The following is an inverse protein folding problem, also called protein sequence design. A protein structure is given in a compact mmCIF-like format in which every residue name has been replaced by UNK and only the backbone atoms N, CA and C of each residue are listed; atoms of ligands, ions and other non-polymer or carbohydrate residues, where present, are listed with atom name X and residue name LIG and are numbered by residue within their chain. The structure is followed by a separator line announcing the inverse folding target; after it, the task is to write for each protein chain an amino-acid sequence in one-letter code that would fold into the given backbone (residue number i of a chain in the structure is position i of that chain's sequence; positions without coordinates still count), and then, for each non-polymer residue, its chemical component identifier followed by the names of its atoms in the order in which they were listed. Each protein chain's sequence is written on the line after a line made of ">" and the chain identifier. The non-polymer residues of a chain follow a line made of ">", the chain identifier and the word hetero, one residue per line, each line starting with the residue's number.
data_IF_350574001387
#
_entry.id   IF_350574001387
#
_cell.length_a   1.000
_cell.length_b   1.000
_cell.length_c   1.000
_cell.angle_alpha   90.00
_cell.angle_beta   90.00
_cell.angle_gamma   90.00
#
_symmetry.space_group_name_H-M   'P 1'
#
loop_
_entity.id
_entity.type
_entity.pdbx_description
1 polymer ?
#
# COMPACT_ATOMS: atom_id res chain seq x y z
N UNK A 1 -45.50 22.77 26.75
CA UNK A 1 -45.45 21.64 26.06
C UNK A 1 -45.28 21.30 24.39
N UNK A 2 -46.48 21.50 23.88
CA UNK A 2 -46.02 21.47 22.13
C UNK A 2 -44.75 22.32 21.45
N UNK A 3 -45.28 23.31 22.31
CA UNK A 3 -43.98 24.57 21.51
C UNK A 3 -42.55 24.29 21.73
N UNK A 4 -41.92 24.03 22.92
CA UNK A 4 -40.98 22.93 23.34
C UNK A 4 -40.02 21.79 22.17
N UNK A 5 -41.10 20.69 22.08
CA UNK A 5 -41.50 19.68 21.55
C UNK A 5 -41.16 19.78 19.72
N UNK A 6 -41.70 21.10 19.63
CA UNK A 6 -41.05 21.86 18.05
C UNK A 6 -40.09 21.71 17.77
N UNK A 7 -39.18 22.47 19.04
CA UNK A 7 -38.26 23.06 19.09
C UNK A 7 -36.96 22.14 18.98
N UNK A 8 -37.28 20.77 19.93
CA UNK A 8 -36.29 19.70 19.81
C UNK A 8 -36.66 18.83 18.54
N UNK A 9 -37.38 18.86 18.18
CA UNK A 9 -37.46 18.42 16.78
C UNK A 9 -37.02 18.59 15.82
N UNK A 10 -36.94 20.74 15.98
CA UNK A 10 -35.64 20.75 14.80
C UNK A 10 -34.45 20.76 15.01
N UNK A 11 -33.67 20.97 16.16
CA UNK A 11 -32.54 20.35 16.58
C UNK A 11 -32.01 18.87 16.36
N UNK A 12 -32.75 18.24 16.13
CA UNK A 12 -32.67 16.93 15.72
C UNK A 12 -32.46 16.85 14.31
N UNK A 13 -33.70 17.46 13.55
CA UNK A 13 -32.88 17.69 11.91
C UNK A 13 -31.90 18.49 11.31
N UNK A 14 -31.29 19.29 12.34
CA UNK A 14 -29.93 20.51 12.44
C UNK A 14 -29.04 19.30 12.42
N UNK A 15 -29.00 17.92 13.62
CA UNK A 15 -27.78 17.17 13.36
C UNK A 15 -26.98 16.56 11.97
N UNK A 16 -26.22 17.02 11.12
CA UNK A 16 -25.90 17.09 10.00
C UNK A 16 -24.78 16.16 10.21
N UNK A 17 -25.18 14.94 9.90
CA UNK A 17 -24.16 13.85 9.63
C UNK A 17 -22.88 14.34 8.87
N UNK A 18 -21.87 14.65 9.57
CA UNK A 18 -20.69 14.72 9.04
C UNK A 18 -20.30 13.04 7.97
N UNK A 19 -20.09 13.09 6.96
CA UNK A 19 -19.59 11.73 6.21
C UNK A 19 -18.10 11.70 6.70
N UNK A 20 -17.53 10.94 7.76
CA UNK A 20 -15.81 10.65 7.87
C UNK A 20 -15.40 9.62 6.65
N UNK A 21 -15.68 10.47 5.38
CA UNK A 21 -15.10 9.75 4.41
C UNK A 21 -13.37 9.77 4.25
N UNK A 22 -13.18 8.68 4.99
CA UNK A 22 -11.04 8.25 5.23
C UNK A 22 -11.46 7.56 3.77
N UNK A 23 -12.46 6.56 3.10
CA UNK A 23 -12.31 5.72 2.34
C UNK A 23 -13.29 5.77 1.33
N UNK A 24 -12.86 5.17 -0.03
CA UNK A 24 -14.01 5.12 -0.90
C UNK A 24 -14.82 4.25 -0.62
N UNK A 25 -15.74 3.98 -0.80
CA UNK A 25 -16.84 3.10 -0.59
C UNK A 25 -16.83 2.73 -2.39
N UNK A 26 -17.28 0.89 -2.35
CA UNK A 26 -17.84 0.25 -3.15
C UNK A 26 -16.85 0.24 -4.47
N UNK A 27 -15.58 0.21 -3.80
CA UNK A 27 -14.40 0.13 -5.04
C UNK A 27 -14.76 -0.65 -6.33
N UNK A 28 -15.06 -1.91 -5.97
CA UNK A 28 -15.58 -3.12 -7.12
C UNK A 28 -16.77 -2.56 -7.90
N UNK A 29 -17.74 -1.74 -7.32
CA UNK A 29 -18.51 -0.87 -8.45
C UNK A 29 -17.93 0.03 -9.40
N UNK A 30 -16.53 0.92 -9.30
CA UNK A 30 -16.30 1.86 -9.65
C UNK A 30 -15.40 1.62 -10.99
N UNK A 31 -14.75 2.53 -11.91
CA UNK A 31 -13.73 1.95 -13.26
C UNK A 31 -12.55 1.67 -12.39
N UNK A 32 -11.77 0.72 -12.62
CA UNK A 32 -10.91 0.70 -11.41
C UNK A 32 -9.54 -0.43 -13.10
N UNK A 33 -8.25 -0.32 -12.63
CA UNK A 33 -7.52 -0.77 -13.36
C UNK A 33 -6.28 -1.38 -12.48
N UNK A 34 -6.47 -2.96 -12.41
CA UNK A 34 -5.41 -3.99 -11.86
C UNK A 34 -4.21 -3.62 -11.76
N UNK A 35 -3.76 -3.98 -10.68
CA UNK A 35 -2.16 -3.95 -10.76
C UNK A 35 -1.66 -5.41 -10.12
N UNK A 36 -2.24 -5.84 -10.45
CA UNK A 36 -2.34 -7.99 -10.24
C UNK A 36 -1.16 -8.14 -10.69
N UNK A 37 -0.24 -9.09 -10.60
CA UNK A 37 0.42 -10.24 -10.65
C UNK A 37 1.76 -10.10 -10.19
N UNK A 38 3.05 -10.28 -11.10
CA UNK A 38 4.35 -10.60 -10.67
C UNK A 38 4.80 -9.35 -9.94
N UNK A 39 5.41 -8.71 -9.19
CA UNK A 39 6.38 -7.72 -8.55
C UNK A 39 7.78 -8.18 -8.33
N UNK A 40 8.46 -7.56 -8.50
CA UNK A 40 10.25 -7.30 -7.91
C UNK A 40 9.99 -7.28 -6.49
N UNK A 41 10.76 -8.00 -5.83
CA UNK A 41 10.62 -7.82 -4.01
C UNK A 41 12.37 -7.90 -3.70
N UNK A 42 12.54 -7.37 -2.64
CA UNK A 42 13.60 -7.70 -2.03
C UNK A 42 13.03 -7.50 -0.44
N UNK A 43 13.89 -8.90 0.19
CA UNK A 43 13.89 -9.14 2.06
C UNK A 43 14.80 -8.55 2.20
N UNK A 44 14.16 -7.54 3.47
CA UNK A 44 14.91 -6.33 3.95
C UNK A 44 14.60 -6.85 5.08
N UNK A 45 15.64 -7.56 5.94
CA UNK A 45 15.55 -8.52 7.08
C UNK A 45 16.23 -7.13 8.08
N UNK A 46 17.23 -6.14 7.87
CA UNK A 46 17.46 -5.51 8.79
C UNK A 46 17.09 -4.35 8.48
N UNK A 47 16.10 -3.87 7.80
CA UNK A 47 14.80 -2.37 7.70
C UNK A 47 15.94 -1.75 6.85
N UNK A 48 17.23 -1.81 6.30
CA UNK A 48 17.85 -0.60 5.24
C UNK A 48 17.36 -0.35 4.74
N UNK A 49 16.04 -0.76 3.72
CA UNK A 49 15.95 -0.26 2.64
C UNK A 49 15.46 0.93 2.56
N UNK A 50 14.72 1.82 3.55
CA UNK A 50 14.27 3.07 4.06
C UNK A 50 15.52 4.15 3.87
N UNK A 51 16.46 3.54 4.92
CA UNK A 51 17.73 4.79 4.97
C UNK A 51 18.46 4.62 3.59
N UNK A 52 18.83 3.41 3.06
CA UNK A 52 19.43 3.59 1.51
C UNK A 52 18.56 3.97 0.66
N UNK A 53 17.15 4.43 0.96
CA UNK A 53 16.08 4.68 0.20
C UNK A 53 15.83 4.33 -0.92
N UNK A 54 15.74 3.43 -0.94
CA UNK A 54 15.26 2.17 -1.99
C UNK A 54 14.25 2.34 -2.65
N UNK A 55 13.29 3.14 -2.54
CA UNK A 55 12.24 3.39 -3.07
C UNK A 55 12.25 4.46 -4.54
N UNK A 56 13.42 5.12 -4.13
CA UNK A 56 14.12 6.17 -5.48
C UNK A 56 14.55 4.78 -6.40
N UNK A 57 14.19 3.81 -6.63
CA UNK A 57 15.13 3.02 -7.62
C UNK A 57 16.08 3.22 -8.62
N UNK A 58 17.05 3.82 -7.64
CA UNK A 58 18.22 4.53 -8.25
C UNK A 58 19.29 3.09 -9.23
N UNK A 59 19.52 3.36 -10.42
CA UNK A 59 20.94 3.07 -10.94
C UNK A 59 21.81 3.79 -11.24
N UNK A 60 22.79 3.04 -11.15
CA UNK A 60 24.36 3.59 -11.91
C UNK A 60 24.55 3.90 -12.64
N UNK A 61 24.71 5.24 -12.85
CA UNK A 61 24.81 6.10 -14.10
C UNK A 61 26.31 6.31 -14.76
N UNK A 62 26.99 6.95 -13.69
CA UNK A 62 28.77 7.70 -13.89
C UNK A 62 29.40 6.26 -13.37
N UNK A 63 30.60 6.04 -13.68
CA UNK A 63 31.45 5.40 -12.77
C UNK A 63 32.03 5.61 -11.30
N UNK A 64 31.23 6.34 -10.65
CA UNK A 64 31.50 6.31 -9.36
C UNK A 64 30.07 5.68 -8.28
N UNK A 65 29.00 5.53 -9.06
CA UNK A 65 28.26 5.80 -8.64
C UNK A 65 27.72 4.00 -8.23
N UNK A 66 27.39 3.77 -7.09
CA UNK A 66 27.22 2.93 -6.41
C UNK A 66 26.37 2.76 -5.44
N UNK A 67 25.24 1.37 -6.06
CA UNK A 67 23.95 0.75 -4.97
C UNK A 67 24.00 -0.64 -4.82
N UNK A 68 23.59 -0.89 -3.38
CA UNK A 68 24.18 -2.26 -2.97
C UNK A 68 22.32 -2.58 -3.84
N UNK A 69 21.26 -2.28 -4.31
CA UNK A 69 19.98 -2.90 -4.70
C UNK A 69 19.78 -2.99 -5.98
N UNK A 70 18.93 -3.46 -6.09
CA UNK A 70 18.23 -3.71 -8.05
C UNK A 70 16.89 -4.19 -7.42
N UNK A 71 15.83 -3.46 -8.35
CA UNK A 71 14.58 -4.06 -8.47
C UNK A 71 14.61 -4.62 -9.75
N UNK A 72 15.27 -5.90 -10.39
CA UNK A 72 15.65 -6.30 -11.85
C UNK A 72 16.69 -7.64 -11.44
N UNK A 73 15.64 -8.58 -11.92
CA UNK A 73 16.58 -9.83 -12.14
C UNK A 73 16.73 -10.77 -10.76
N UNK A 74 15.81 -10.55 -9.73
CA UNK A 74 15.91 -10.75 -8.69
C UNK A 74 14.47 -11.60 -8.31
N UNK A 75 14.09 -11.87 -6.82
CA UNK A 75 13.16 -12.25 -6.58
C UNK A 75 11.67 -11.84 -7.01
N UNK A 76 10.71 -12.58 -7.13
CA UNK A 76 9.15 -11.83 -7.82
C UNK A 76 8.54 -12.99 -6.79
N UNK A 77 7.36 -11.64 -6.56
CA UNK A 77 6.11 -12.26 -6.19
C UNK A 77 4.68 -12.10 -6.44
N UNK A 78 3.96 -12.83 -6.28
CA UNK A 78 2.87 -12.67 -6.86
C UNK A 78 1.84 -11.76 -6.26
N UNK A 79 1.40 -10.73 -6.36
CA UNK A 79 0.06 -10.10 -5.58
C UNK A 79 -1.48 -9.90 -6.41
N UNK A 80 -2.32 -10.02 -5.77
CA UNK A 80 -2.19 -10.48 -4.22
C UNK A 80 -1.55 -12.23 -3.77
N UNK A 81 -1.22 -11.94 -2.82
CA UNK A 81 -0.89 -13.24 -2.28
C UNK A 81 0.43 -12.97 -0.76
N UNK A 82 0.17 -14.14 -0.16
CA UNK A 82 1.28 -14.12 0.74
C UNK A 82 2.30 -14.31 0.91
N UNK A 83 3.55 -13.78 1.23
CA UNK A 83 4.98 -14.05 0.60
C UNK A 83 5.26 -15.28 1.60
N UNK A 84 4.86 -16.06 2.34
CA UNK A 84 5.03 -17.09 3.23
C UNK A 84 5.06 -18.46 2.31
N UNK A 85 3.65 -18.44 1.57
CA UNK A 85 3.48 -19.69 0.68
C UNK A 85 4.12 -19.75 -0.72
N UNK A 86 5.15 -18.39 -1.14
CA UNK A 86 4.99 -18.58 -2.39
C UNK A 86 7.03 -18.98 -2.26
N UNK A 87 7.55 -19.02 -1.60
CA UNK A 87 8.89 -19.52 -1.50
C UNK A 87 9.11 -20.24 -0.11
N UNK A 88 10.10 -21.41 0.03
CA UNK A 88 10.63 -21.61 1.66
C UNK A 88 11.26 -21.47 2.24
N UNK A 89 12.03 -20.03 1.89
CA UNK A 89 12.80 -19.35 2.74
C UNK A 89 11.81 -18.08 3.31
N UNK A 90 10.76 -18.01 2.66
CA UNK A 90 9.83 -16.74 3.66
C UNK A 90 8.90 -17.76 4.42
N UNK A 91 8.72 -18.64 4.43
CA UNK A 91 7.48 -19.63 5.30
C UNK A 91 7.64 -18.90 6.73
N UNK A 92 8.81 -18.69 7.45
CA UNK A 92 8.93 -17.92 8.73
C UNK A 92 8.82 -16.57 8.60
N UNK A 93 9.09 -16.03 7.73
CA UNK A 93 9.82 -14.97 7.51
C UNK A 93 8.66 -13.74 8.23
N UNK A 94 9.02 -12.82 9.10
CA UNK A 94 8.38 -11.65 9.64
C UNK A 94 9.75 -10.70 10.05
N UNK A 95 9.41 -10.10 9.11
CA UNK A 95 10.02 -8.53 8.67
C UNK A 95 9.72 -7.76 7.26
N UNK A 96 10.34 -6.98 7.08
CA UNK A 96 10.32 -5.76 5.86
C UNK A 96 10.27 -6.83 4.31
N UNK A 97 9.69 -6.38 3.43
CA UNK A 97 9.42 -6.80 2.16
C UNK A 97 9.34 -6.09 1.49
N UNK A 98 10.06 -5.22 0.54
CA UNK A 98 9.71 -3.80 -0.28
C UNK A 98 9.17 -4.90 -1.61
N UNK A 99 8.26 -4.36 -2.29
CA UNK A 99 7.19 -4.49 -3.38
C UNK A 99 7.42 -3.72 -4.37
N UNK A 100 8.05 -4.00 -5.74
CA UNK A 100 7.89 -2.73 -6.75
C UNK A 100 7.50 -2.96 -8.34
N UNK A 101 6.79 -2.68 -9.24
CA UNK A 101 6.44 -2.54 -10.49
C UNK A 101 6.42 -1.64 -11.23
N UNK A 102 6.36 -1.23 -12.62
CA UNK A 102 6.70 -0.25 -13.51
C UNK A 102 5.09 -0.12 -14.16
N UNK A 103 3.96 0.35 -14.22
CA UNK A 103 3.14 0.30 -14.63
C UNK A 103 2.75 2.19 -15.57
N UNK A 104 2.78 1.80 -16.87
CA UNK A 104 2.02 2.73 -17.38
C UNK A 104 1.12 3.88 -17.45
#
# INVERSE_FOLDING_TARGET
>A
MKTNLIFILLLLCAVQAYPSDTYLANIYGRETRSLNGKWDAIVDLYEQGANSKIFLNKKATGHSDFYEYSFENGLRLNVPGDWNSQKQELKYYEGTVWYARHFN
#
